data_IF_091552463224
#
_entry.id   IF_091552463224
#
_cell.length_a   1.000
_cell.length_b   1.000
_cell.length_c   1.000
_cell.angle_alpha   90.00
_cell.angle_beta   90.00
_cell.angle_gamma   90.00
#
_symmetry.space_group_name_H-M   'P 1'
#
loop_
_entity.id
_entity.type
_entity.pdbx_description
1 polymer ?
#
# COMPACT_ATOMS: atom_id res chain seq x y z
N UNK A 1 1.73 28.89 63.45
CA UNK A 1 3.12 28.23 63.01
C UNK A 1 3.25 29.40 61.56
N UNK A 2 3.99 30.59 62.11
CA UNK A 2 4.63 31.24 62.54
C UNK A 2 6.38 30.70 62.60
N UNK A 3 7.25 31.30 61.82
CA UNK A 3 8.91 31.00 61.94
C UNK A 3 9.30 32.13 60.76
N UNK A 4 9.61 33.23 61.77
CA UNK A 4 10.93 33.96 61.91
C UNK A 4 12.42 33.63 60.64
N UNK A 5 12.78 34.67 60.14
CA UNK A 5 14.06 35.35 60.36
C UNK A 5 15.16 35.05 60.68
N UNK A 6 16.09 35.66 60.10
CA UNK A 6 17.51 36.28 60.74
C UNK A 6 19.14 36.36 59.24
N UNK A 7 18.92 37.54 58.41
CA UNK A 7 20.14 38.33 58.39
C UNK A 7 21.36 37.84 59.64
N UNK A 8 22.24 38.07 58.89
CA UNK A 8 23.59 38.83 59.19
C UNK A 8 24.80 39.02 57.91
N UNK A 9 25.33 40.33 57.73
CA UNK A 9 26.18 40.47 57.20
C UNK A 9 27.77 40.68 57.77
N UNK A 10 28.80 40.57 57.20
CA UNK A 10 30.24 41.34 57.61
C UNK A 10 30.91 40.16 57.24
N UNK A 11 32.12 40.67 56.96
CA UNK A 11 32.57 42.09 55.97
C UNK A 11 34.15 41.97 55.81
N UNK A 12 35.13 42.79 54.98
CA UNK A 12 36.48 42.92 55.05
C UNK A 12 37.37 42.42 53.71
N UNK A 13 37.33 43.47 53.00
CA UNK A 13 38.89 44.25 52.63
C UNK A 13 40.14 43.44 52.36
N UNK A 14 40.76 43.64 50.83
CA UNK A 14 40.72 44.98 50.21
C UNK A 14 42.67 45.05 50.22
N UNK A 15 43.34 45.51 49.30
CA UNK A 15 43.79 46.34 48.23
C UNK A 15 45.08 45.76 47.23
N UNK A 16 45.19 46.46 46.43
CA UNK A 16 45.80 47.02 45.55
C UNK A 16 46.22 47.14 43.85
N UNK A 17 45.42 47.90 43.28
CA UNK A 17 45.98 49.03 42.64
C UNK A 17 47.01 49.11 41.76
N UNK A 18 46.49 49.58 40.53
CA UNK A 18 47.10 50.34 39.53
C UNK A 18 48.59 50.19 38.87
N UNK A 19 49.15 50.74 37.55
CA UNK A 19 48.54 52.02 37.19
C UNK A 19 49.22 51.59 35.43
N UNK A 20 48.70 51.68 34.32
CA UNK A 20 49.10 52.72 33.81
C UNK A 20 50.50 52.01 32.18
N UNK A 21 49.65 52.08 30.68
CA UNK A 21 50.20 52.25 29.59
C UNK A 21 51.12 53.58 29.54
N UNK A 22 52.29 52.98 28.34
CA UNK A 22 52.44 54.02 27.19
C UNK A 22 53.35 53.13 26.70
N UNK A 23 53.10 53.37 25.36
CA UNK A 23 54.00 53.99 23.81
C UNK A 23 55.46 53.43 24.15
N UNK A 24 56.10 53.45 22.42
CA UNK A 24 57.12 53.40 21.69
C UNK A 24 58.40 53.07 22.12
N UNK A 25 59.05 52.02 20.75
CA UNK A 25 59.50 52.62 19.83
C UNK A 25 61.10 52.79 19.91
N UNK A 26 61.38 52.09 18.46
CA UNK A 26 62.88 51.63 18.29
C UNK A 26 63.90 51.76 18.85
N UNK A 27 64.54 50.36 17.62
CA UNK A 27 65.51 50.55 16.71
C UNK A 27 67.06 49.85 17.71
N UNK A 28 67.66 49.35 16.80
CA UNK A 28 69.08 48.79 16.62
C UNK A 28 69.06 47.24 17.59
N UNK A 29 69.47 46.11 17.23
CA UNK A 29 70.93 46.33 16.10
C UNK A 29 70.91 45.04 15.39
N UNK A 30 71.50 45.02 14.16
CA UNK A 30 71.99 44.54 12.94
C UNK A 30 72.86 44.12 13.64
N UNK A 31 72.56 42.37 13.18
CA UNK A 31 74.12 41.53 12.33
C UNK A 31 73.47 40.41 11.54
N UNK A 32 73.55 39.96 10.35
CA UNK A 32 73.78 38.61 9.93
C UNK A 32 73.42 37.23 10.57
N UNK A 33 72.20 36.90 9.84
CA UNK A 33 71.59 35.94 9.95
C UNK A 33 71.02 35.55 7.91
N UNK A 34 71.99 34.82 7.24
CA UNK A 34 71.55 34.81 6.10
C UNK A 34 72.85 33.72 5.72
N UNK A 35 72.68 32.35 5.78
CA UNK A 35 73.08 31.20 5.02
C UNK A 35 73.36 30.48 5.87
N UNK A 36 72.84 29.24 5.42
CA UNK A 36 72.95 27.29 6.02
C UNK A 36 72.81 27.38 7.30
N UNK A 37 72.10 26.03 6.85
CA UNK A 37 71.71 25.12 8.07
C UNK A 37 69.64 24.57 8.59
N UNK A 38 69.87 23.52 8.38
CA UNK A 38 68.00 23.42 8.84
C UNK A 38 66.79 23.83 7.95
N UNK A 39 66.40 23.80 6.86
CA UNK A 39 65.17 23.22 6.25
C UNK A 39 65.04 21.92 6.22
N UNK A 40 65.11 21.20 7.24
CA UNK A 40 64.58 19.89 7.60
C UNK A 40 63.83 19.55 8.39
N UNK A 41 62.05 19.91 8.61
CA UNK A 41 61.10 20.34 9.42
C UNK A 41 59.95 20.98 9.72
N UNK A 42 59.00 20.87 8.64
CA UNK A 42 57.98 21.35 8.35
C UNK A 42 57.27 21.36 6.94
N UNK A 43 57.36 20.26 6.71
CA UNK A 43 56.52 19.42 5.52
C UNK A 43 55.49 18.04 5.84
N UNK A 44 55.27 17.87 6.70
CA UNK A 44 55.00 16.70 7.72
C UNK A 44 53.77 16.72 8.48
N UNK A 45 53.07 18.20 8.59
CA UNK A 45 51.97 18.16 9.19
C UNK A 45 50.58 18.61 8.26
N UNK A 46 50.87 18.81 7.25
CA UNK A 46 49.15 19.34 6.37
C UNK A 46 49.03 18.45 5.02
N UNK A 47 49.34 16.85 5.45
CA UNK A 47 49.32 16.16 4.59
C UNK A 47 48.75 14.87 5.62
N UNK A 48 48.22 14.98 6.54
CA UNK A 48 47.69 14.00 7.63
C UNK A 48 46.47 14.60 8.14
N UNK A 49 46.27 15.81 7.49
CA UNK A 49 44.49 16.45 7.69
C UNK A 49 43.42 15.92 6.31
N UNK A 50 43.79 16.03 5.47
CA UNK A 50 43.72 15.54 4.26
C UNK A 50 42.97 14.38 3.94
N UNK A 51 43.31 13.43 4.63
CA UNK A 51 43.01 12.10 4.23
C UNK A 51 42.12 11.15 4.62
N UNK A 52 41.12 11.78 5.52
CA UNK A 52 40.25 11.54 6.41
C UNK A 52 38.57 11.65 5.77
N UNK A 53 38.32 11.93 5.00
CA UNK A 53 37.31 12.28 4.34
C UNK A 53 36.83 11.78 2.99
N UNK A 54 37.30 10.05 2.67
CA UNK A 54 36.41 9.62 2.28
C UNK A 54 35.88 8.87 2.98
N UNK A 55 34.79 10.07 2.75
CA UNK A 55 32.95 10.00 3.36
C UNK A 55 32.76 8.77 1.80
N UNK A 56 32.55 7.49 2.30
CA UNK A 56 32.08 6.71 1.43
C UNK A 56 30.67 7.01 1.23
N UNK A 57 30.52 7.85 0.29
CA UNK A 57 29.54 8.28 -0.64
C UNK A 57 28.80 7.01 -0.64
N UNK A 58 27.53 7.60 0.38
CA UNK A 58 26.35 5.73 0.12
C UNK A 58 25.88 6.77 -1.34
N UNK A 59 25.74 5.33 -2.18
CA UNK A 59 25.46 5.86 -3.59
C UNK A 59 24.07 5.79 -2.98
N UNK A 60 23.24 6.76 -2.75
CA UNK A 60 21.77 7.04 -2.74
C UNK A 60 21.33 6.47 -3.97
N UNK A 61 20.87 5.42 -3.63
CA UNK A 61 20.10 4.71 -5.15
C UNK A 61 18.93 5.80 -5.65
N UNK A 62 19.57 6.18 -6.80
CA UNK A 62 18.50 6.98 -7.45
C UNK A 62 16.98 6.50 -7.24
N UNK A 63 15.92 7.58 -7.18
CA UNK A 63 14.50 7.00 -6.72
C UNK A 63 14.21 7.48 -8.28
N UNK A 64 13.69 5.60 -7.93
CA UNK A 64 12.58 5.34 -8.87
C UNK A 64 11.43 6.11 -9.49
N UNK A 65 11.65 6.97 -10.28
CA UNK A 65 10.50 7.85 -10.78
C UNK A 65 9.35 7.03 -11.95
N UNK A 66 9.82 5.56 -12.05
CA UNK A 66 8.47 5.25 -13.29
C UNK A 66 7.48 5.09 -12.61
N UNK A 67 6.22 5.53 -13.44
CA UNK A 67 5.22 5.34 -12.45
C UNK A 67 4.78 4.21 -12.58
N UNK A 68 3.82 3.83 -11.42
CA UNK A 68 3.54 2.11 -11.22
C UNK A 68 2.09 2.37 -10.78
N UNK A 69 0.80 1.71 -11.65
CA UNK A 69 -0.55 1.43 -10.80
C UNK A 69 -0.20 0.33 -9.96
N UNK A 70 -0.37 0.04 -8.60
CA UNK A 70 -0.50 -0.87 -7.63
C UNK A 70 -1.71 -1.35 -7.65
N UNK A 71 -2.88 -0.44 -7.47
CA UNK A 71 -4.41 -1.22 -7.14
C UNK A 71 -5.36 -0.13 -7.65
N UNK A 72 -6.66 -0.85 -7.76
CA UNK A 72 -7.60 0.34 -8.43
C UNK A 72 -8.65 0.30 -7.46
N UNK A 73 -9.58 0.98 -6.79
CA UNK A 73 -10.28 1.43 -6.21
C UNK A 73 -12.17 1.99 -7.49
N UNK A 74 -13.41 1.17 -8.14
CA UNK A 74 -13.67 -0.37 -7.25
C UNK A 74 -12.62 -1.44 -7.71
N UNK A 75 -12.11 -2.84 -7.60
CA UNK A 75 -11.31 -3.67 -8.63
C UNK A 75 -12.32 -3.63 -9.91
N UNK A 76 -13.63 -3.76 -9.48
CA UNK A 76 -14.25 -4.47 -10.96
C UNK A 76 -14.90 -2.96 -11.13
N UNK A 77 -14.95 -2.86 -12.85
CA UNK A 77 -15.84 -1.88 -13.31
C UNK A 77 -17.19 -2.11 -13.69
N UNK A 78 -17.71 -1.74 -14.52
CA UNK A 78 -19.44 -2.23 -15.04
C UNK A 78 -19.41 -2.03 -16.34
N UNK A 79 -19.30 -2.89 -17.51
CA UNK A 79 -19.67 -2.66 -18.64
C UNK A 79 -21.16 -2.03 -19.13
N UNK A 80 -21.61 -1.05 -20.18
CA UNK A 80 -22.38 -0.38 -20.20
C UNK A 80 -22.37 1.35 -19.94
N UNK A 81 -21.31 1.34 -19.16
CA UNK A 81 -21.59 2.70 -18.00
C UNK A 81 -20.16 2.70 -18.24
N UNK A 82 -20.62 4.81 -17.54
CA UNK A 82 -18.86 5.59 -17.04
C UNK A 82 -19.17 4.94 -15.77
N UNK A 83 -18.06 4.99 -15.24
CA UNK A 83 -17.34 4.01 -14.07
C UNK A 83 -16.13 5.21 -13.49
N UNK A 84 -16.17 5.51 -12.32
CA UNK A 84 -15.41 6.37 -11.49
C UNK A 84 -14.43 5.16 -10.80
N UNK A 85 -13.17 5.69 -11.13
CA UNK A 85 -12.17 4.41 -10.48
C UNK A 85 -10.93 5.41 -9.68
N UNK A 86 -10.44 5.51 -8.85
CA UNK A 86 -9.13 5.70 -8.40
C UNK A 86 -8.07 4.77 -8.51
N UNK A 87 -7.34 4.87 -9.19
CA UNK A 87 -6.04 4.61 -9.30
C UNK A 87 -5.12 4.80 -8.18
N UNK A 88 -4.45 3.72 -7.19
CA UNK A 88 -3.28 4.12 -6.39
C UNK A 88 -2.23 3.40 -6.87
N UNK A 89 -1.12 4.20 -6.91
CA UNK A 89 0.30 3.65 -7.18
C UNK A 89 1.48 4.41 -6.43
N UNK A 90 2.66 4.56 -7.36
CA UNK A 90 3.49 5.30 -6.96
C UNK A 90 3.79 6.34 -8.46
N UNK A 91 4.44 7.73 -8.47
CA UNK A 91 4.48 8.70 -9.52
C UNK A 91 3.52 8.93 -10.44
N UNK A 92 2.13 8.74 -9.66
CA UNK A 92 0.77 8.68 -10.95
C UNK A 92 0.25 10.30 -11.03
N UNK A 93 0.92 10.82 -9.44
CA UNK A 93 0.68 12.71 -9.12
C UNK A 93 0.81 13.73 -10.48
N UNK A 94 1.32 12.73 -11.72
CA UNK A 94 1.81 13.75 -13.14
C UNK A 94 0.95 13.53 -14.12
N UNK A 95 0.17 12.23 -13.73
CA UNK A 95 -0.30 11.09 -15.31
C UNK A 95 -1.09 12.18 -15.88
N UNK A 96 -0.89 12.04 -17.31
CA UNK A 96 -1.04 13.20 -18.38
C UNK A 96 -2.61 12.14 -19.63
N UNK A 97 -2.84 10.86 -19.19
CA UNK A 97 -3.07 10.11 -19.85
C UNK A 97 -3.98 8.56 -19.21
N UNK A 98 -4.82 7.71 -19.18
CA UNK A 98 -4.57 6.80 -18.91
C UNK A 98 -5.17 6.03 -20.89
N UNK A 99 -4.03 5.13 -20.92
CA UNK A 99 -3.84 4.73 -22.49
C UNK A 99 -4.47 2.68 -21.92
N UNK A 100 -6.18 2.56 -22.42
CA UNK A 100 -6.56 1.44 -22.25
C UNK A 100 -6.01 0.58 -23.45
N UNK A 101 -6.06 -0.71 -24.05
CA UNK A 101 -5.20 -1.82 -24.76
C UNK A 101 -6.21 -1.78 -26.01
N UNK A 102 -7.60 -2.02 -25.11
CA UNK A 102 -9.15 -2.09 -26.30
C UNK A 102 -9.64 -0.19 -26.14
N UNK A 103 -8.94 0.12 -27.26
CA UNK A 103 -9.22 1.59 -27.80
C UNK A 103 -11.04 2.08 -27.60
N UNK A 104 -11.75 0.79 -27.58
CA UNK A 104 -13.32 1.24 -27.43
C UNK A 104 -13.50 1.57 -25.79
N UNK A 105 -12.59 1.38 -24.86
CA UNK A 105 -12.58 1.77 -23.80
C UNK A 105 -12.12 3.35 -23.56
N UNK A 106 -13.06 4.34 -23.01
CA UNK A 106 -12.66 5.56 -23.13
C UNK A 106 -12.28 5.78 -21.43
N UNK A 107 -11.05 6.72 -21.32
CA UNK A 107 -10.98 7.31 -19.91
C UNK A 107 -10.63 9.03 -19.99
N UNK A 108 -11.38 9.78 -19.14
CA UNK A 108 -10.70 11.17 -18.95
C UNK A 108 -10.36 11.04 -17.23
N UNK A 109 -9.17 11.84 -17.31
CA UNK A 109 -8.28 11.95 -15.61
C UNK A 109 -9.82 12.91 -14.92
N UNK A 110 -10.24 12.74 -13.99
CA UNK A 110 -10.63 13.80 -12.97
C UNK A 110 -9.88 14.74 -12.29
N UNK A 111 -8.87 14.06 -11.28
CA UNK A 111 -8.06 14.50 -10.60
C UNK A 111 -6.64 13.49 -10.33
N UNK A 112 -5.38 13.96 -9.54
CA UNK A 112 -4.46 13.18 -9.28
C UNK A 112 -3.87 14.51 -8.70
N UNK A 113 -2.90 13.74 -7.54
CA UNK A 113 -2.27 14.33 -6.34
C UNK A 113 -1.53 12.98 -5.23
N UNK A 114 -0.90 13.29 -4.13
CA UNK A 114 -0.81 12.23 -3.40
C UNK A 114 -1.75 11.74 -2.37
N UNK A 115 -1.33 10.66 -1.89
CA UNK A 115 -2.41 9.72 -1.16
C UNK A 115 -1.67 9.46 0.31
N UNK A 116 -2.81 9.10 1.25
CA UNK A 116 -2.06 8.68 2.61
C UNK A 116 -2.17 7.23 2.23
N UNK A 117 -1.21 6.87 3.35
CA UNK A 117 -0.01 5.75 3.24
C UNK A 117 0.36 5.43 4.91
N UNK A 118 -1.03 4.85 5.66
CA UNK A 118 -1.02 4.49 7.16
C UNK A 118 0.50 4.23 7.44
N UNK A 119 1.30 5.20 8.91
CA UNK A 119 2.29 4.40 9.09
C UNK A 119 2.91 2.92 9.32
N UNK A 120 2.21 2.32 9.22
CA UNK A 120 2.60 1.18 9.42
C UNK A 120 2.26 0.31 8.04
N UNK A 121 2.43 0.44 7.17
CA UNK A 121 2.04 0.31 5.84
C UNK A 121 3.08 1.30 5.23
N UNK A 122 3.61 0.02 3.91
CA UNK A 122 4.99 0.34 2.44
C UNK A 122 3.98 1.27 1.68
N UNK A 123 4.66 2.24 0.95
CA UNK A 123 4.10 3.03 -0.14
C UNK A 123 4.28 1.84 -1.11
N UNK A 124 5.22 1.05 -1.57
CA UNK A 124 5.05 0.12 -2.46
C UNK A 124 4.17 -0.68 -2.43
N UNK A 125 3.33 -0.75 -1.08
CA UNK A 125 2.08 -2.18 -1.26
C UNK A 125 0.79 -1.13 -1.72
N UNK A 126 0.57 -0.11 -1.00
CA UNK A 126 -0.26 0.87 -0.93
C UNK A 126 -0.67 2.38 -1.90
N UNK A 127 0.71 2.26 -2.68
CA UNK A 127 0.86 4.02 -3.33
C UNK A 127 0.63 5.19 -2.35
N UNK A 128 1.66 5.93 -2.55
CA UNK A 128 1.72 7.01 -2.07
C UNK A 128 1.27 8.63 -2.96
N UNK A 129 0.63 7.95 -4.35
CA UNK A 129 0.04 8.82 -5.25
C UNK A 129 -1.20 8.39 -5.81
N UNK A 130 -2.46 8.99 -6.28
CA UNK A 130 -3.72 8.55 -6.88
C UNK A 130 -4.01 9.50 -7.96
N UNK A 131 -4.88 8.96 -8.85
CA UNK A 131 -5.82 9.37 -9.33
C UNK A 131 -7.06 8.83 -9.81
N UNK A 132 -7.87 9.80 -9.84
CA UNK A 132 -9.03 9.50 -10.04
C UNK A 132 -9.35 9.58 -11.63
N UNK A 133 -10.13 8.93 -12.42
CA UNK A 133 -10.63 9.06 -13.69
C UNK A 133 -12.17 8.56 -13.91
N UNK A 134 -13.08 8.94 -14.84
CA UNK A 134 -14.28 8.39 -15.72
C UNK A 134 -13.70 7.62 -16.48
N UNK A 135 -14.28 6.15 -16.32
CA UNK A 135 -13.94 5.09 -17.22
C UNK A 135 -15.24 4.72 -18.06
N UNK A 136 -15.68 4.92 -19.14
CA UNK A 136 -16.62 4.40 -20.00
C UNK A 136 -15.94 3.13 -20.68
N UNK A 137 -16.78 1.81 -20.27
CA UNK A 137 -16.85 0.54 -21.14
C UNK A 137 -18.19 0.25 -22.14
N UNK A 138 -18.00 -0.23 -22.75
CA UNK A 138 -19.00 0.01 -23.68
C UNK A 138 -19.96 -1.33 -23.18
N UNK A 139 -20.94 -1.51 -23.89
CA UNK A 139 -22.14 -2.82 -23.42
C UNK A 139 -21.63 -3.75 -23.86
N UNK A 140 -21.10 -4.28 -25.19
CA UNK A 140 -20.51 -5.12 -26.09
C UNK A 140 -19.21 -5.51 -25.51
N UNK A 141 -17.97 -5.03 -24.71
CA UNK A 141 -17.48 -5.16 -24.28
C UNK A 141 -16.83 -6.49 -24.07
N UNK A 142 -15.79 -7.69 -24.83
CA UNK A 142 -15.62 -8.76 -25.13
C UNK A 142 -15.04 -9.57 -24.14
N UNK A 143 -14.57 -8.90 -22.87
CA UNK A 143 -13.14 -9.17 -22.11
C UNK A 143 -13.80 -9.48 -21.03
N UNK A 144 -13.71 -10.07 -19.98
CA UNK A 144 -13.75 -9.73 -18.57
C UNK A 144 -12.75 -9.18 -17.20
N UNK A 145 -11.46 -8.59 -18.30
CA UNK A 145 -11.07 -7.91 -18.11
C UNK A 145 -10.00 -6.20 -18.91
N UNK A 146 -9.81 -5.43 -18.18
CA UNK A 146 -9.62 -3.98 -19.18
C UNK A 146 -8.09 -3.71 -19.07
N UNK A 147 -7.51 -4.14 -20.03
CA UNK A 147 -6.03 -3.35 -19.73
C UNK A 147 -5.40 -2.45 -20.15
N UNK A 148 -4.37 -1.76 -19.15
CA UNK A 148 -4.27 -0.43 -19.54
C UNK A 148 -3.16 0.65 -19.08
N UNK A 149 -2.52 1.23 -19.37
CA UNK A 149 -1.25 2.22 -18.95
C UNK A 149 -1.50 3.32 -18.35
N UNK A 150 -0.13 3.70 -17.80
CA UNK A 150 -0.83 5.37 -17.22
C UNK A 150 0.62 5.94 -17.46
N UNK A 151 0.53 7.39 -18.77
CA UNK A 151 1.45 8.16 -18.75
C UNK A 151 1.69 8.99 -17.97
N UNK A 152 3.26 9.43 -17.92
CA UNK A 152 3.40 10.51 -17.43
C UNK A 152 4.51 10.84 -18.08
N UNK A 153 4.85 12.91 -17.42
CA UNK A 153 6.56 12.83 -17.93
C UNK A 153 7.54 11.95 -17.58
N UNK A 154 7.65 10.85 -16.72
CA UNK A 154 8.83 10.14 -16.83
C UNK A 154 8.47 8.56 -17.51
N UNK A 155 7.79 8.62 -17.99
CA UNK A 155 7.45 7.07 -19.13
C UNK A 155 6.51 6.79 -18.67
N UNK A 156 5.89 5.54 -19.13
CA UNK A 156 4.35 4.86 -18.98
C UNK A 156 4.62 3.88 -18.25
N UNK A 157 3.31 3.27 -17.19
CA UNK A 157 3.22 2.41 -16.26
C UNK A 157 3.91 0.93 -17.15
N UNK A 158 3.84 -0.19 -16.11
CA UNK A 158 3.62 -1.57 -16.36
C UNK A 158 2.38 -1.37 -16.86
N UNK A 159 1.70 -2.88 -17.71
CA UNK A 159 0.28 -2.55 -17.78
C UNK A 159 -0.38 -3.56 -16.16
N UNK A 160 -1.57 -2.48 -16.01
CA UNK A 160 -2.54 -2.80 -15.20
C UNK A 160 -3.81 -3.15 -16.00
N UNK A 161 -4.65 -3.25 -14.88
CA UNK A 161 -6.15 -4.61 -15.23
C UNK A 161 -7.08 -4.04 -14.24
N UNK A 162 -8.18 -3.65 -14.98
CA UNK A 162 -9.46 -3.55 -14.18
C UNK A 162 -10.73 -4.72 -14.67
N UNK A 163 -11.24 -5.69 -13.47
CA UNK A 163 -12.04 -6.60 -14.23
C UNK A 163 -13.24 -5.87 -14.31
N UNK A 164 -13.72 -6.53 -15.25
CA UNK A 164 -15.15 -5.70 -16.06
C UNK A 164 -16.34 -6.79 -15.73
N UNK A 165 -17.64 -6.36 -14.64
CA UNK A 165 -18.76 -7.00 -14.09
C UNK A 165 -19.60 -6.80 -15.94
N UNK A 166 -20.57 -7.46 -15.93
CA UNK A 166 -21.82 -7.80 -16.78
C UNK A 166 -23.41 -6.97 -15.29
N UNK A 167 -23.46 -6.02 -15.86
CA UNK A 167 -25.12 -5.93 -15.36
C UNK A 167 -25.89 -7.11 -15.01
N UNK A 168 -26.10 -7.29 -13.61
CA UNK A 168 -27.11 -8.62 -13.84
C UNK A 168 -26.30 -9.86 -13.33
N UNK A 169 -24.99 -9.96 -13.52
CA UNK A 169 -24.25 -10.70 -13.36
C UNK A 169 -23.51 -10.83 -12.03
N UNK A 170 -23.50 -9.59 -11.30
CA UNK A 170 -22.79 -9.54 -9.91
C UNK A 170 -24.25 -8.91 -9.31
N UNK A 171 -23.36 -8.42 -7.96
CA UNK A 171 -24.01 -7.76 -6.53
C UNK A 171 -23.42 -6.84 -5.78
N UNK A 172 -23.33 -6.11 -5.47
CA UNK A 172 -22.70 -5.43 -4.34
C UNK A 172 -22.56 -6.11 -3.14
N UNK A 173 -21.65 -5.97 -1.94
CA UNK A 173 -22.01 -6.26 -0.34
C UNK A 173 -22.66 -4.73 0.01
N UNK A 174 -23.50 -5.55 0.79
CA UNK A 174 -24.54 -4.85 1.55
C UNK A 174 -24.58 -5.55 3.37
N UNK A 175 -23.79 -3.90 4.33
CA UNK A 175 -23.06 -4.01 5.45
C UNK A 175 -24.92 -4.00 6.07
N UNK A 176 -25.08 -4.27 7.46
CA UNK A 176 -24.20 -5.76 8.38
C UNK A 176 -24.46 -6.85 7.92
N UNK A 177 -23.40 -7.64 7.29
CA UNK A 177 -23.25 -8.79 6.86
C UNK A 177 -22.14 -9.46 8.13
N UNK A 178 -21.84 -9.15 9.44
CA UNK A 178 -20.74 -9.58 9.59
C UNK A 178 -20.68 -10.83 10.52
N UNK A 179 -21.98 -11.46 10.60
CA UNK A 179 -22.16 -12.54 11.10
C UNK A 179 -23.14 -13.26 10.44
N UNK A 180 -23.74 -14.43 10.94
CA UNK A 180 -24.39 -15.57 10.68
C UNK A 180 -25.74 -15.54 10.63
N UNK A 181 -25.65 -14.73 12.05
CA UNK A 181 -27.15 -14.21 12.25
C UNK A 181 -27.53 -13.15 11.02
N UNK A 182 -26.92 -12.41 10.46
CA UNK A 182 -27.16 -11.46 9.34
C UNK A 182 -26.42 -11.61 8.16
N UNK A 183 -26.59 -12.69 7.67
CA UNK A 183 -25.41 -12.95 6.33
C UNK A 183 -26.01 -12.32 5.71
N UNK A 184 -25.52 -11.49 4.38
CA UNK A 184 -26.24 -11.26 2.64
C UNK A 184 -26.72 -12.24 2.34
N UNK A 185 -27.65 -12.58 1.70
CA UNK A 185 -28.18 -13.46 0.98
C UNK A 185 -27.70 -13.35 -0.59
N UNK A 186 -27.26 -14.27 -1.40
CA UNK A 186 -27.04 -14.65 -2.56
C UNK A 186 -27.25 -15.55 -3.50
N UNK A 187 -27.47 -15.49 -4.46
CA UNK A 187 -28.19 -16.31 -5.64
C UNK A 187 -27.21 -16.55 -6.99
N UNK A 188 -26.71 -18.41 -6.61
CA UNK A 188 -25.79 -18.94 -7.84
C UNK A 188 -26.20 -19.21 -8.65
N UNK A 189 -25.56 -18.81 -10.16
CA UNK A 189 -24.07 -18.10 -10.02
C UNK A 189 -23.79 -16.72 -10.17
N UNK A 190 -23.52 -15.56 -9.25
CA UNK A 190 -22.97 -14.67 -9.08
C UNK A 190 -21.89 -14.10 -9.13
N UNK A 191 -20.79 -13.13 -8.84
CA UNK A 191 -20.52 -12.61 -8.57
C UNK A 191 -20.16 -11.48 -7.38
N UNK A 192 -20.04 -11.64 -6.42
CA UNK A 192 -20.07 -10.08 -5.32
C UNK A 192 -19.02 -9.47 -5.22
N UNK A 193 -18.86 -8.12 -5.40
CA UNK A 193 -17.95 -7.05 -5.53
C UNK A 193 -18.10 -6.15 -3.87
N UNK A 194 -17.04 -6.21 -3.52
CA UNK A 194 -17.16 -5.93 -1.87
C UNK A 194 -15.90 -5.55 -1.22
N UNK A 195 -15.58 -4.95 0.12
CA UNK A 195 -14.56 -4.82 0.84
C UNK A 195 -14.35 -5.30 2.13
N UNK A 196 -13.40 -5.80 2.50
CA UNK A 196 -13.10 -5.88 4.11
C UNK A 196 -12.86 -4.29 4.59
N UNK A 197 -13.78 -3.87 5.15
CA UNK A 197 -13.51 -2.05 5.42
C UNK A 197 -12.95 -1.62 6.01
N UNK A 198 -12.34 -2.81 7.64
CA UNK A 198 -11.76 -2.16 8.73
C UNK A 198 -11.08 -3.32 9.40
N UNK A 199 -10.28 -3.38 10.25
CA UNK A 199 -9.93 -4.81 10.89
C UNK A 199 -10.66 -5.64 11.41
N UNK A 200 -10.75 -6.68 11.50
CA UNK A 200 -11.73 -7.70 12.19
C UNK A 200 -13.11 -7.82 11.32
N UNK A 201 -13.19 -6.63 10.59
CA UNK A 201 -14.48 -6.84 9.78
C UNK A 201 -14.52 -8.42 8.76
N UNK A 202 -15.53 -9.25 8.72
CA UNK A 202 -15.94 -10.36 8.47
C UNK A 202 -16.74 -9.80 7.29
N UNK A 203 -16.71 -10.53 6.11
CA UNK A 203 -18.04 -10.80 5.28
C UNK A 203 -18.97 -12.20 5.34
N UNK A 204 -20.31 -12.35 5.58
CA UNK A 204 -20.94 -13.37 5.60
C UNK A 204 -21.80 -13.85 4.34
N UNK A 205 -21.51 -14.57 3.52
CA UNK A 205 -23.06 -14.48 2.44
C UNK A 205 -23.69 -15.74 2.52
N UNK A 206 -24.41 -15.83 2.39
CA UNK A 206 -25.35 -17.33 2.83
C UNK A 206 -25.97 -17.67 1.25
N UNK A 207 -26.30 -18.99 0.95
CA UNK A 207 -26.95 -19.34 -0.34
C UNK A 207 -27.80 -20.59 0.10
N UNK A 208 -28.70 -21.14 -0.49
CA UNK A 208 -29.37 -22.57 -0.37
C UNK A 208 -28.32 -23.53 -1.49
N UNK A 209 -28.31 -24.47 -1.28
CA UNK A 209 -27.50 -25.84 -1.59
C UNK A 209 -28.33 -26.96 -1.34
N UNK A 210 -28.33 -27.84 -2.74
CA UNK A 210 -28.17 -29.53 -2.01
C UNK A 210 -27.62 -30.30 -2.47
N UNK A 211 -27.86 -31.81 -1.73
CA UNK A 211 -26.83 -32.73 -1.29
C UNK A 211 -26.52 -32.88 -2.75
N UNK A 212 -24.96 -33.14 -3.23
CA UNK A 212 -24.12 -34.15 -4.21
C UNK A 212 -23.64 -32.34 -5.07
N UNK A 213 -24.16 -31.40 -5.07
CA UNK A 213 -23.85 -30.22 -5.89
C UNK A 213 -22.53 -30.26 -5.39
N UNK A 214 -22.04 -29.47 -6.32
CA UNK A 214 -20.27 -28.96 -6.79
C UNK A 214 -20.58 -27.60 -6.54
N UNK A 215 -20.17 -26.68 -5.30
CA UNK A 215 -19.52 -25.48 -5.46
C UNK A 215 -18.23 -24.66 -5.43
N UNK A 216 -18.08 -23.63 -6.03
CA UNK A 216 -16.62 -23.19 -6.45
C UNK A 216 -17.07 -21.80 -6.06
N UNK A 217 -15.94 -21.37 -5.04
CA UNK A 217 -15.75 -19.64 -5.02
C UNK A 217 -14.27 -19.68 -5.28
N UNK A 218 -13.98 -18.31 -5.83
CA UNK A 218 -13.01 -18.15 -6.05
C UNK A 218 -12.85 -16.47 -5.92
N UNK A 219 -11.92 -15.75 -5.42
CA UNK A 219 -11.17 -14.62 -4.85
C UNK A 219 -10.59 -13.73 -6.13
N UNK A 220 -10.76 -12.80 -6.44
CA UNK A 220 -10.40 -12.22 -6.86
C UNK A 220 -9.59 -10.79 -6.20
N UNK A 221 -8.10 -10.42 -5.55
CA UNK A 221 -7.65 -9.53 -4.75
C UNK A 221 -6.68 -9.11 -4.82
N UNK A 222 -5.36 -10.09 -4.67
CA UNK A 222 -4.32 -9.74 -4.91
C UNK A 222 -3.58 -9.23 -6.29
N UNK A 223 -4.11 -10.28 -7.20
CA UNK A 223 -3.76 -10.33 -8.26
C UNK A 223 -4.46 -8.66 -8.97
N UNK A 224 -5.27 -8.16 -8.68
CA UNK A 224 -5.40 -7.00 -8.75
C UNK A 224 -5.10 -5.91 -8.18
N UNK A 225 -4.03 -6.41 -7.42
CA UNK A 225 -3.12 -5.59 -6.15
C UNK A 225 -3.88 -5.01 -5.29
N UNK A 226 -5.10 -5.76 -4.81
CA UNK A 226 -5.27 -5.21 -3.22
C UNK A 226 -4.60 -5.83 -2.09
N UNK A 227 -4.40 -5.31 -1.09
CA UNK A 227 -3.83 -5.46 -0.16
C UNK A 227 -4.54 -6.56 0.73
N UNK A 228 -5.23 -7.25 0.35
CA UNK A 228 -6.17 -7.70 0.93
C UNK A 228 -5.61 -9.59 0.50
N UNK A 229 -5.30 -9.98 2.07
CA UNK A 229 -5.01 -11.77 2.41
C UNK A 229 -6.28 -11.98 2.37
N UNK A 230 -6.85 -12.92 1.37
CA UNK A 230 -8.30 -13.14 1.71
C UNK A 230 -8.19 -14.85 1.96
N UNK A 231 -8.87 -15.11 3.26
CA UNK A 231 -9.43 -16.55 3.63
C UNK A 231 -11.00 -16.78 3.33
N UNK A 232 -10.86 -17.91 2.54
CA UNK A 232 -12.57 -18.31 2.33
C UNK A 232 -12.73 -19.41 3.25
N UNK A 233 -13.89 -19.29 4.11
CA UNK A 233 -14.55 -20.54 4.68
C UNK A 233 -15.85 -20.93 4.02
N UNK A 234 -16.23 -22.43 3.94
CA UNK A 234 -17.38 -22.61 3.87
C UNK A 234 -18.24 -23.33 5.02
N UNK A 235 -19.47 -22.94 5.52
CA UNK A 235 -19.97 -23.56 6.87
C UNK A 235 -21.25 -24.01 6.27
N UNK A 236 -21.96 -25.04 7.11
CA UNK A 236 -23.24 -25.37 6.87
C UNK A 236 -24.53 -24.39 8.24
N UNK A 237 -25.28 -24.77 7.85
CA UNK A 237 -26.49 -24.30 8.47
C UNK A 237 -26.20 -24.93 10.41
N UNK A 238 -25.67 -25.79 10.68
CA UNK A 238 -25.13 -26.03 11.83
C UNK A 238 -23.49 -25.52 12.30
N UNK A 239 -23.40 -24.46 11.52
CA UNK A 239 -22.13 -23.77 12.65
C UNK A 239 -20.94 -24.80 12.05
N UNK A 240 -21.09 -25.85 11.34
CA UNK A 240 -20.04 -27.03 11.39
C UNK A 240 -18.67 -26.20 9.93
N UNK A 241 -17.80 -25.96 10.06
CA UNK A 241 -16.89 -25.65 8.93
C UNK A 241 -16.33 -26.77 7.62
N UNK A 242 -16.96 -26.83 6.98
CA UNK A 242 -17.03 -27.58 6.05
C UNK A 242 -15.35 -27.91 4.92
N UNK A 243 -15.10 -26.53 4.51
CA UNK A 243 -13.85 -26.59 4.10
C UNK A 243 -13.30 -24.75 3.94
N UNK A 244 -12.03 -25.04 3.72
CA UNK A 244 -11.33 -23.87 3.76
C UNK A 244 -10.17 -23.17 2.68
N UNK A 245 -9.76 -22.38 2.38
CA UNK A 245 -8.76 -21.53 1.31
C UNK A 245 -8.48 -20.35 1.82
N UNK A 246 -6.73 -20.18 1.53
CA UNK A 246 -6.40 -18.91 1.81
C UNK A 246 -5.39 -18.64 0.30
N UNK A 247 -4.53 -19.47 0.41
CA UNK A 247 -3.41 -19.09 -1.31
C UNK A 247 -3.90 -19.96 -2.09
N UNK A 248 -3.76 -19.93 -3.24
CA UNK A 248 -3.78 -21.09 -4.74
C UNK A 248 -2.21 -21.07 -5.11
N UNK A 249 -1.78 -22.38 -6.15
CA UNK A 249 -1.17 -22.51 -6.56
C UNK A 249 -0.57 -21.02 -7.42
N UNK A 250 0.00 -20.07 -6.78
CA UNK A 250 0.73 -19.19 -8.05
C UNK A 250 0.27 -17.61 -7.43
N UNK A 251 -0.61 -17.31 -6.80
CA UNK A 251 -1.11 -16.03 -5.94
C UNK A 251 -1.63 -16.91 -4.74
N UNK A 252 -2.14 -15.46 -4.39
CA UNK A 252 -2.59 -15.24 -2.73
C UNK A 252 -4.29 -15.54 -2.98
N UNK A 253 -4.86 -15.05 -3.96
CA UNK A 253 -6.40 -15.62 -3.92
C UNK A 253 -6.34 -16.70 -4.00
N UNK A 254 -7.43 -16.75 -2.50
CA UNK A 254 -8.27 -18.29 -2.65
C UNK A 254 -9.33 -18.53 -3.58
N UNK A 255 -8.91 -20.25 -4.04
CA UNK A 255 -9.96 -21.16 -4.72
C UNK A 255 -10.74 -22.09 -3.85
N UNK A 256 -11.82 -21.93 -3.46
CA UNK A 256 -12.79 -23.72 -2.46
C UNK A 256 -13.46 -23.97 -3.98
N UNK A 257 -13.39 -25.20 -3.47
CA UNK A 257 -14.49 -26.48 -4.61
C UNK A 257 -14.86 -27.29 -3.49
N UNK A 258 -16.43 -27.52 -3.39
CA UNK A 258 -16.65 -28.26 -2.37
C UNK A 258 -17.95 -29.08 -2.49
N UNK A 259 -18.56 -30.54 -2.11
CA UNK A 259 -19.31 -30.76 -2.41
C UNK A 259 -20.89 -31.03 -1.36
N UNK A 260 -21.56 -30.40 -1.75
CA UNK A 260 -22.27 -30.67 0.09
C UNK A 260 -23.30 -31.28 -0.03
N UNK A 261 -22.94 -31.84 1.22
CA UNK A 261 -23.47 -33.06 1.86
C UNK A 261 -24.76 -33.12 2.31
N UNK A 262 -25.24 -32.32 2.14
CA UNK A 262 -27.13 -31.79 2.38
C UNK A 262 -27.87 -31.20 1.52
N UNK A 263 -29.40 -30.83 2.05
CA UNK A 263 -30.00 -29.93 1.28
C UNK A 263 -29.96 -28.92 2.25
N UNK A 264 -30.07 -27.71 1.96
CA UNK A 264 -29.82 -27.08 2.92
C UNK A 264 -29.25 -25.66 2.30
N UNK A 265 -28.95 -25.02 3.85
CA UNK A 265 -28.68 -23.34 3.97
C UNK A 265 -26.80 -23.49 4.11
N UNK A 266 -26.27 -22.77 3.35
CA UNK A 266 -24.59 -23.06 3.13
C UNK A 266 -24.33 -21.39 3.55
N UNK A 267 -23.32 -20.95 4.56
CA UNK A 267 -22.37 -19.86 4.13
C UNK A 267 -20.77 -19.53 3.47
N UNK A 268 -20.94 -18.19 3.04
CA UNK A 268 -19.28 -18.44 2.23
C UNK A 268 -19.03 -17.19 3.49
N UNK A 269 -17.55 -17.53 3.80
CA UNK A 269 -17.21 -16.14 4.50
C UNK A 269 -15.83 -15.89 4.10
N UNK A 270 -15.87 -14.67 3.88
CA UNK A 270 -14.44 -13.82 3.42
C UNK A 270 -14.03 -12.64 4.50
N UNK A 271 -12.42 -13.34 4.99
CA UNK A 271 -11.96 -12.45 5.77
C UNK A 271 -10.54 -11.78 5.55
N UNK A 272 -9.93 -11.05 5.85
CA UNK A 272 -8.48 -10.96 5.92
C UNK A 272 -7.48 -11.89 6.60
N UNK A 273 -6.47 -12.66 6.40
CA UNK A 273 -5.74 -13.42 7.08
C UNK A 273 -5.33 -12.67 8.46
N UNK A 274 -4.93 -11.37 8.37
CA UNK A 274 -4.23 -10.79 9.13
C UNK A 274 -5.05 -9.93 9.81
N UNK A 275 -6.38 -10.23 9.90
CA UNK A 275 -7.37 -9.14 10.59
C UNK A 275 -7.46 -7.55 10.14
N UNK A 276 -6.82 -7.45 8.95
CA UNK A 276 -6.42 -5.91 8.53
C UNK A 276 -7.44 -5.77 7.69
N UNK A 277 -8.12 -4.55 7.42
CA UNK A 277 -9.31 -3.83 6.54
C UNK A 277 -8.86 -2.73 6.15
N UNK A 278 -9.44 -1.85 5.20
CA UNK A 278 -9.75 -0.44 4.59
C UNK A 278 -10.62 -0.48 3.63
N UNK A 279 -10.61 0.82 3.65
CA UNK A 279 -11.34 0.70 1.41
C UNK A 279 -10.28 0.15 0.81
N UNK A 280 -9.40 0.13 0.89
CA UNK A 280 -8.55 -0.42 0.05
C UNK A 280 -8.80 -1.68 -0.35
N UNK A 281 -9.30 -2.90 0.80
CA UNK A 281 -9.03 -4.20 0.68
C UNK A 281 -10.38 -4.48 0.12
N UNK A 282 -10.43 -4.13 -0.95
CA UNK A 282 -11.61 -4.83 -2.15
C UNK A 282 -11.17 -6.24 -2.29
N UNK A 283 -12.52 -6.83 -2.95
CA UNK A 283 -12.09 -7.86 -3.58
C UNK A 283 -14.03 -8.48 -3.88
N UNK A 284 -13.12 -9.47 -5.38
CA UNK A 284 -14.15 -10.14 -6.19
C UNK A 284 -14.76 -11.30 -5.88
N UNK A 285 -15.79 -11.83 -5.62
CA UNK A 285 -15.92 -13.21 -5.26
C UNK A 285 -16.80 -13.79 -6.04
N UNK A 286 -16.22 -14.90 -6.50
CA UNK A 286 -16.99 -15.37 -8.00
C UNK A 286 -17.84 -17.07 -7.21
N UNK A 287 -19.24 -17.00 -6.84
CA UNK A 287 -20.05 -18.57 -6.25
C UNK A 287 -20.42 -18.81 -7.53
N UNK A 288 -20.00 -19.74 -7.76
CA UNK A 288 -20.89 -20.81 -9.63
C UNK A 288 -21.40 -22.72 -8.64
N UNK A 289 -22.30 -22.88 -9.51
CA UNK A 289 -22.06 -24.20 -9.70
C UNK A 289 -21.00 -24.77 -10.24
N UNK A 290 -20.62 -25.80 -9.91
CA UNK A 290 -19.95 -26.31 -11.48
C UNK A 290 -20.17 -27.94 -11.44
N UNK A 291 -20.20 -28.43 -12.94
CA UNK A 291 -20.52 -29.50 -12.81
C UNK A 291 -19.75 -30.66 -11.72
N UNK A 292 -20.59 -32.05 -11.33
CA UNK A 292 -19.69 -32.80 -10.88
C UNK A 292 -18.23 -32.89 -11.42
N UNK A 293 -16.80 -33.34 -10.86
CA UNK A 293 -15.73 -33.63 -11.59
C UNK A 293 -15.98 -34.92 -12.07
N UNK A 294 -16.43 -35.67 -13.22
CA UNK A 294 -16.18 -36.97 -13.18
C UNK A 294 -15.13 -37.48 -12.41
N UNK A 295 -15.64 -38.71 -12.10
CA UNK A 295 -14.29 -39.63 -11.06
C UNK A 295 -14.26 -40.94 -12.37
N UNK A 296 -13.22 -40.76 -12.77
CA UNK A 296 -12.49 -41.43 -13.44
C UNK A 296 -12.42 -42.96 -12.94
N UNK A 297 -13.28 -44.00 -13.39
CA UNK A 297 -12.84 -45.32 -12.38
C UNK A 297 -11.79 -45.30 -12.43
N UNK A 298 -10.80 -45.74 -11.58
CA UNK A 298 -9.19 -46.03 -11.25
C UNK A 298 -9.40 -48.06 -12.49
#
# INVERSE_FOLDING_TARGET
MAGLWASSMRGGWSPSCLDRRSRRGQRRILSMRLFQRVRLLTWAATCLLAASQIVCAQDKKAEDKSPKVILTVPLGIIAGKTNTVELRGLNLDTAKALHFTDTTVRATLASKGKADVPQNQKKERLGDTQVKAEVFVPADFKGDEAAFTVETPDGQSAPARLAVLRPGAFIEESEDNGSFAKPQSVRLPTTVRGSIKAPQDVDVFAFEGKAGQRVTAEILAARLGSPLDATLTLWNASNTLLASADDSPGDRDPRLAFTLPADGRYFLVVQDAHDAGSALHGYLVSLKWSAPTPVVPK
#
